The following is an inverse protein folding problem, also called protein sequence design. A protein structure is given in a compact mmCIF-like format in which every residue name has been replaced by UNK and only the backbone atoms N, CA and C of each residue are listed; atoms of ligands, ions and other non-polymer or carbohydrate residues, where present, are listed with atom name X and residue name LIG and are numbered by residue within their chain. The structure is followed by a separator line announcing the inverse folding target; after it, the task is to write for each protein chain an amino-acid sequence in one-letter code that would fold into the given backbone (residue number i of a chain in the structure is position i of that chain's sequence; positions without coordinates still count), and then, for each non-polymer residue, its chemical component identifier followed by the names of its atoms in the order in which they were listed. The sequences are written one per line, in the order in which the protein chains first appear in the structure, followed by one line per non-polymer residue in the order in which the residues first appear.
data_IF_375144152042
#
_entry.id   IF_375144152042
#
_cell.length_a   1.000
_cell.length_b   1.000
_cell.length_c   1.000
_cell.angle_alpha   90.00
_cell.angle_beta   90.00
_cell.angle_gamma   90.00
#
_symmetry.space_group_name_H-M   'P 1'
#
loop_
_entity.id
_entity.type
_entity.pdbx_description
1 polymer ?
#
# COMPACT_ATOMS: atom_id res chain seq x y z
N UNK A 1 -41.22 -74.49 44.86
CA UNK A 1 -40.42 -75.03 44.06
C UNK A 1 -39.25 -73.85 43.21
N UNK A 2 -37.84 -73.88 43.46
CA UNK A 2 -37.07 -74.65 43.93
C UNK A 2 -36.20 -73.97 44.85
N UNK A 3 -35.50 -73.78 45.76
CA UNK A 3 -33.95 -74.42 46.28
C UNK A 3 -32.80 -73.95 46.30
N UNK A 4 -32.46 -73.28 47.25
CA UNK A 4 -31.13 -73.51 47.39
C UNK A 4 -29.83 -72.88 47.57
N UNK A 5 -29.03 -72.61 47.68
CA UNK A 5 -28.66 -73.02 49.48
C UNK A 5 -27.98 -71.95 50.04
N UNK A 6 -27.74 -71.87 51.38
CA UNK A 6 -26.93 -72.58 52.43
C UNK A 6 -24.98 -71.49 51.99
N UNK A 7 -25.75 -70.96 53.37
CA UNK A 7 -24.47 -70.91 55.14
C UNK A 7 -23.09 -70.25 54.46
N UNK A 8 -22.40 -69.79 55.33
CA UNK A 8 -22.50 -70.21 56.93
C UNK A 8 -20.99 -69.72 56.78
N UNK A 9 -20.49 -69.10 58.31
CA UNK A 9 -19.01 -68.94 59.09
C UNK A 9 -18.54 -67.32 57.92
N UNK A 10 -18.42 -66.36 58.91
CA UNK A 10 -18.04 -66.24 60.25
C UNK A 10 -17.31 -64.93 60.74
N UNK A 11 -17.60 -63.96 61.55
CA UNK A 11 -16.85 -62.57 61.73
C UNK A 11 -15.66 -62.35 62.55
N UNK A 12 -14.93 -61.33 62.35
CA UNK A 12 -14.47 -60.41 63.28
C UNK A 12 -13.18 -60.00 62.20
N UNK A 13 -13.29 -58.76 62.38
CA UNK A 13 -13.04 -57.80 62.84
C UNK A 13 -10.91 -57.20 62.87
N UNK A 14 -10.88 -56.11 61.72
CA UNK A 14 -10.19 -55.42 62.49
C UNK A 14 -9.96 -53.95 61.88
N UNK A 15 -10.18 -52.61 62.43
CA UNK A 15 -10.34 -51.28 61.75
C UNK A 15 -8.89 -50.52 61.55
N UNK A 16 -9.75 -49.63 60.81
CA UNK A 16 -8.16 -48.61 60.62
C UNK A 16 -8.57 -47.66 59.17
N UNK A 17 -9.54 -47.06 58.78
CA UNK A 17 -9.58 -45.35 58.98
C UNK A 17 -8.81 -44.90 58.19
N UNK A 18 -9.62 -43.48 57.49
CA UNK A 18 -8.54 -42.66 56.64
C UNK A 18 -8.58 -42.55 55.16
N UNK A 19 -9.67 -42.61 54.60
CA UNK A 19 -9.72 -41.14 53.98
C UNK A 19 -8.80 -41.07 52.72
N UNK A 20 -9.92 -41.73 51.61
CA UNK A 20 -9.18 -41.20 49.95
C UNK A 20 -10.53 -40.39 49.04
N UNK A 21 -10.35 -38.81 49.14
CA UNK A 21 -11.62 -38.15 48.46
C UNK A 21 -11.77 -38.75 47.15
N UNK A 22 -12.93 -39.13 46.33
CA UNK A 22 -13.51 -38.74 45.17
C UNK A 22 -14.49 -38.00 45.08
N UNK A 23 -14.26 -37.17 43.90
CA UNK A 23 -15.28 -36.61 42.77
C UNK A 23 -15.80 -35.55 43.48
N UNK A 24 -15.91 -34.13 42.78
CA UNK A 24 -17.22 -33.14 42.37
C UNK A 24 -16.52 -32.44 41.89
N UNK A 25 -17.31 -32.22 40.33
CA UNK A 25 -17.04 -31.83 39.19
C UNK A 25 -17.45 -30.17 39.34
N UNK A 26 -16.23 -29.23 39.26
CA UNK A 26 -16.40 -27.58 39.02
C UNK A 26 -16.26 -26.97 37.81
N UNK A 27 -16.94 -27.05 36.40
CA UNK A 27 -16.91 -26.35 35.44
C UNK A 27 -17.40 -24.94 35.93
N UNK A 28 -15.78 -24.18 35.94
CA UNK A 28 -15.94 -22.44 35.62
C UNK A 28 -14.91 -22.19 34.94
N UNK A 29 -14.99 -21.86 33.89
CA UNK A 29 -14.42 -20.52 33.23
C UNK A 29 -12.88 -20.64 32.87
N UNK A 30 -12.28 -21.06 31.94
CA UNK A 30 -11.40 -20.79 31.31
C UNK A 30 -12.37 -19.69 30.00
N UNK A 31 -11.79 -18.15 30.90
CA UNK A 31 -12.07 -17.41 29.75
C UNK A 31 -10.96 -17.44 28.68
N UNK A 32 -11.69 -18.00 27.79
CA UNK A 32 -10.70 -18.01 26.10
C UNK A 32 -10.99 -16.64 25.63
N UNK A 33 -10.03 -15.81 26.53
CA UNK A 33 -9.57 -13.95 25.69
C UNK A 33 -9.04 -14.59 24.68
N UNK A 34 -10.06 -14.65 23.27
CA UNK A 34 -9.82 -14.76 22.25
C UNK A 34 -9.24 -13.35 21.92
N UNK A 35 -8.06 -12.56 22.25
CA UNK A 35 -7.53 -11.74 21.84
C UNK A 35 -6.60 -11.86 20.63
N UNK A 36 -7.11 -12.06 19.32
CA UNK A 36 -6.55 -12.02 18.57
C UNK A 36 -6.10 -10.84 18.09
N UNK A 37 -4.87 -10.61 19.31
CA UNK A 37 -3.81 -10.00 19.13
C UNK A 37 -2.66 -10.45 18.02
N UNK A 38 -2.56 -10.11 16.66
CA UNK A 38 -1.48 -10.60 16.19
C UNK A 38 0.09 -10.43 16.87
N UNK A 39 0.54 -11.67 16.03
CA UNK A 39 1.92 -11.86 17.26
C UNK A 39 2.64 -10.79 16.78
N UNK A 40 3.47 -9.79 17.27
CA UNK A 40 4.16 -9.00 17.31
C UNK A 40 5.38 -8.85 15.64
N UNK A 41 5.36 -10.01 15.43
CA UNK A 41 6.35 -10.48 14.51
C UNK A 41 5.34 -10.24 13.31
N UNK A 42 3.98 -10.47 13.27
CA UNK A 42 2.96 -9.98 11.88
C UNK A 42 2.72 -8.34 12.33
N UNK A 43 3.00 -7.32 12.74
CA UNK A 43 2.89 -6.43 12.78
C UNK A 43 4.20 -5.72 12.23
N UNK A 44 5.41 -6.43 12.69
CA UNK A 44 6.50 -5.85 11.74
C UNK A 44 6.92 -5.96 10.47
N UNK A 45 5.99 -7.43 10.28
CA UNK A 45 6.02 -7.86 8.85
C UNK A 45 5.52 -6.84 7.96
N UNK A 46 4.21 -6.50 7.91
CA UNK A 46 3.13 -5.66 7.96
C UNK A 46 4.06 -4.67 7.51
N UNK A 47 4.33 -4.22 8.80
CA UNK A 47 5.08 -2.62 8.78
C UNK A 47 6.61 -2.69 7.47
N UNK A 48 7.06 -3.59 7.78
CA UNK A 48 8.32 -3.43 6.80
C UNK A 48 8.19 -3.64 5.58
N UNK A 49 6.73 -4.54 5.14
CA UNK A 49 6.41 -4.56 3.91
C UNK A 49 5.50 -2.94 3.12
N UNK A 50 4.90 -2.33 4.37
CA UNK A 50 4.37 -1.04 3.67
C UNK A 50 5.58 -0.34 3.53
N UNK A 51 6.77 -0.03 4.45
CA UNK A 51 7.95 0.81 3.90
C UNK A 51 8.90 0.51 2.72
N UNK A 52 8.96 -1.08 2.53
CA UNK A 52 9.59 -1.48 1.34
C UNK A 52 8.48 -1.16 0.01
N UNK A 53 6.96 -1.10 0.26
CA UNK A 53 6.20 -0.91 -0.98
C UNK A 53 5.87 0.94 -0.84
N UNK A 54 5.96 1.87 -0.29
CA UNK A 54 6.39 3.06 0.25
C UNK A 54 7.72 3.92 -0.45
N UNK A 55 8.66 2.41 -0.33
CA UNK A 55 9.75 3.32 -1.62
C UNK A 55 9.82 2.73 -2.50
N UNK A 56 8.88 1.70 -2.80
CA UNK A 56 9.12 1.51 -4.52
C UNK A 56 7.70 1.94 -4.87
N UNK A 57 6.82 2.66 -4.75
CA UNK A 57 5.92 3.52 -4.91
C UNK A 57 6.45 4.81 -5.63
N UNK A 58 6.02 5.79 -6.52
CA UNK A 58 6.07 6.75 -6.91
C UNK A 58 6.65 7.92 -5.46
N UNK A 59 7.56 7.87 -4.91
CA UNK A 59 7.04 9.11 -3.93
C UNK A 59 6.71 10.36 -4.81
N UNK A 60 5.98 11.05 -4.42
CA UNK A 60 6.19 12.88 -5.09
C UNK A 60 7.13 13.27 -4.96
N UNK A 61 8.13 12.76 -5.47
CA UNK A 61 9.46 13.77 -5.81
C UNK A 61 9.23 14.77 -6.24
N UNK A 62 9.53 16.01 -5.66
CA UNK A 62 10.09 17.10 -5.84
C UNK A 62 10.62 16.52 -7.52
N UNK A 63 10.23 16.64 -8.08
CA UNK A 63 11.42 16.26 -9.43
C UNK A 63 11.93 17.81 -9.99
N UNK A 64 13.33 17.82 -9.43
CA UNK A 64 13.92 19.13 -9.79
C UNK A 64 12.79 19.50 -11.48
N UNK A 65 12.44 20.38 -11.19
CA UNK A 65 11.78 21.05 -11.88
C UNK A 65 12.29 21.26 -13.89
N UNK A 66 13.67 21.36 -13.79
CA UNK A 66 15.01 21.37 -14.65
C UNK A 66 14.62 19.92 -15.41
N UNK A 67 14.91 18.86 -14.51
CA UNK A 67 14.87 17.73 -15.01
C UNK A 67 12.96 17.03 -15.68
N UNK A 68 11.63 17.67 -15.26
CA UNK A 68 10.76 17.74 -15.51
C UNK A 68 10.71 18.62 -16.97
N UNK A 69 11.32 19.56 -17.45
CA UNK A 69 11.51 20.43 -18.23
C UNK A 69 12.18 19.69 -19.46
N UNK A 70 12.89 19.40 -19.33
CA UNK A 70 13.95 18.54 -20.13
C UNK A 70 13.31 17.61 -20.66
N UNK A 71 12.92 16.41 -19.77
CA UNK A 71 11.92 15.59 -20.25
C UNK A 71 10.47 15.87 -21.08
N UNK A 72 10.02 16.85 -20.91
CA UNK A 72 8.84 17.58 -21.48
C UNK A 72 9.43 18.16 -23.01
N UNK A 73 10.45 18.82 -22.73
CA UNK A 73 11.00 19.38 -23.91
C UNK A 73 11.31 17.97 -24.96
N UNK A 74 12.30 17.00 -25.02
CA UNK A 74 12.47 16.03 -25.48
C UNK A 74 11.02 15.01 -26.18
N UNK A 75 10.04 14.90 -25.45
CA UNK A 75 8.35 14.68 -26.21
C UNK A 75 7.98 15.51 -27.44
N UNK A 76 8.36 17.15 -27.37
CA UNK A 76 7.34 17.98 -27.92
C UNK A 76 8.29 17.70 -28.83
N UNK A 77 9.85 17.91 -29.13
CA UNK A 77 10.87 17.94 -30.01
C UNK A 77 10.69 16.72 -30.93
N UNK A 78 10.61 15.73 -30.63
CA UNK A 78 10.79 14.73 -31.27
C UNK A 78 9.78 14.23 -32.22
N UNK A 79 8.45 15.15 -31.73
CA UNK A 79 7.27 15.24 -32.75
C UNK A 79 7.61 16.58 -33.75
N UNK A 80 8.45 17.20 -33.74
CA UNK A 80 8.79 18.30 -34.47
C UNK A 80 8.44 19.94 -33.92
N UNK A 81 8.15 19.87 -32.90
CA UNK A 81 8.11 21.14 -32.30
C UNK A 81 9.50 21.83 -32.45
N UNK A 82 9.44 23.02 -32.30
CA UNK A 82 10.58 24.44 -32.88
C UNK A 82 11.03 24.88 -31.06
N UNK A 83 11.85 25.20 -30.75
CA UNK A 83 11.74 25.95 -29.53
C UNK A 83 11.46 27.99 -29.85
N UNK A 84 10.81 29.27 -29.04
CA UNK A 84 10.67 29.89 -29.34
C UNK A 84 11.86 30.65 -28.32
N UNK A 85 12.49 31.40 -29.12
CA UNK A 85 13.45 32.09 -28.35
C UNK A 85 12.88 33.98 -27.94
N UNK A 86 11.53 33.99 -29.14
CA UNK A 86 10.78 35.54 -29.17
C UNK A 86 11.40 35.82 -30.19
N UNK A 87 10.60 36.74 -30.85
CA UNK A 87 10.29 37.46 -32.28
C UNK A 87 9.41 38.44 -31.96
N UNK A 88 9.40 39.54 -32.75
CA UNK A 88 8.59 40.92 -32.84
C UNK A 88 7.74 40.82 -34.30
N UNK A 89 8.55 39.82 -35.18
CA UNK A 89 7.17 39.55 -36.50
C UNK A 89 6.08 38.82 -35.74
N UNK A 90 4.88 38.85 -36.19
CA UNK A 90 3.64 38.30 -35.82
C UNK A 90 3.76 37.29 -36.51
N UNK A 91 3.86 36.72 -38.05
CA UNK A 91 3.84 36.29 -38.27
C UNK A 91 4.88 34.61 -38.06
N UNK A 92 5.98 35.11 -37.55
CA UNK A 92 6.69 34.34 -37.30
C UNK A 92 6.09 33.64 -35.85
N UNK A 93 5.45 34.22 -34.75
CA UNK A 93 4.83 34.08 -33.67
C UNK A 93 3.87 33.00 -33.98
N UNK A 94 3.09 33.34 -34.64
CA UNK A 94 1.57 32.67 -35.58
C UNK A 94 1.86 31.68 -35.85
N UNK A 95 3.05 30.99 -36.96
CA UNK A 95 3.57 29.75 -37.75
C UNK A 95 4.21 29.02 -36.32
N UNK A 96 5.20 29.83 -35.29
CA UNK A 96 5.40 29.01 -34.27
C UNK A 96 4.53 28.42 -33.66
N UNK A 97 3.31 28.82 -33.36
CA UNK A 97 2.40 28.90 -32.59
C UNK A 97 0.78 28.04 -33.04
N UNK A 98 1.13 27.91 -34.35
CA UNK A 98 0.49 26.76 -35.48
C UNK A 98 1.24 25.56 -34.91
N UNK A 99 2.41 25.69 -35.55
CA UNK A 99 3.07 24.46 -35.32
C UNK A 99 2.73 23.33 -33.78
N UNK A 100 2.86 24.65 -32.76
CA UNK A 100 2.89 23.75 -31.48
C UNK A 100 2.11 23.11 -31.75
N UNK A 101 1.00 24.15 -31.76
CA UNK A 101 -0.77 23.30 -30.97
C UNK A 101 -0.77 22.20 -31.93
N UNK A 102 -0.36 21.79 -33.42
CA UNK A 102 -0.45 20.63 -34.09
C UNK A 102 -0.07 19.28 -33.32
N UNK A 103 1.28 19.83 -33.20
CA UNK A 103 2.04 18.99 -32.45
C UNK A 103 1.55 18.34 -30.96
N UNK A 104 0.95 19.56 -29.84
CA UNK A 104 0.45 18.95 -29.01
C UNK A 104 -0.62 18.30 -28.84
N UNK A 105 -1.72 18.61 -30.03
CA UNK A 105 -2.67 17.60 -30.40
C UNK A 105 -2.56 16.37 -30.88
N UNK A 106 -1.12 16.15 -31.69
CA UNK A 106 -1.00 14.86 -31.79
C UNK A 106 -0.70 14.02 -30.81
N UNK A 107 -0.02 14.76 -29.90
CA UNK A 107 0.09 13.55 -28.65
C UNK A 107 -0.64 13.45 -27.39
N UNK A 108 -1.80 13.80 -28.10
CA UNK A 108 -3.19 13.95 -27.01
C UNK A 108 -3.14 14.41 -25.71
N UNK A 109 -2.43 15.63 -25.68
CA UNK A 109 -1.88 16.50 -23.94
C UNK A 109 -2.89 16.66 -23.35
N UNK A 110 -3.34 16.05 -21.97
CA UNK A 110 -3.97 16.98 -21.20
C UNK A 110 -3.59 18.86 -21.23
N UNK A 111 -4.99 19.81 -20.50
CA UNK A 111 -4.65 20.87 -20.61
C UNK A 111 -3.42 21.09 -19.62
N UNK A 112 -3.11 20.55 -18.89
CA UNK A 112 -2.04 21.14 -17.45
C UNK A 112 -0.91 20.39 -18.59
N UNK A 113 -0.97 18.81 -19.35
CA UNK A 113 0.53 18.62 -20.28
C UNK A 113 0.87 19.90 -21.10
N UNK A 114 -0.20 20.27 -21.84
CA UNK A 114 0.15 21.08 -23.14
C UNK A 114 0.55 22.69 -22.44
N UNK A 115 0.46 23.08 -21.35
CA UNK A 115 1.34 24.07 -20.85
C UNK A 115 2.31 23.87 -20.21
N UNK A 116 2.65 22.21 -19.79
CA UNK A 116 4.18 21.99 -19.41
C UNK A 116 4.58 21.95 -20.98
N UNK A 117 3.92 21.27 -21.87
CA UNK A 117 5.21 21.04 -23.10
C UNK A 117 5.32 22.87 -23.49
N UNK A 118 3.84 23.32 -23.65
CA UNK A 118 4.36 24.88 -24.32
C UNK A 118 5.65 25.58 -23.70
N UNK A 119 5.30 25.66 -22.41
CA UNK A 119 6.78 26.29 -21.32
C UNK A 119 7.83 25.79 -21.90
N UNK A 120 8.17 24.38 -21.70
CA UNK A 120 9.54 23.42 -22.18
C UNK A 120 10.06 24.16 -23.76
N UNK A 121 9.21 24.71 -24.93
CA UNK A 121 9.76 25.79 -25.35
C UNK A 121 10.19 26.73 -25.77
N UNK A 122 10.05 27.49 -24.45
CA UNK A 122 10.72 28.78 -24.46
C UNK A 122 11.81 29.06 -23.95
N UNK A 123 12.81 29.46 -25.04
CA UNK A 123 14.04 29.71 -24.41
C UNK A 123 14.44 31.74 -24.61
N UNK A 124 15.33 32.11 -23.83
CA UNK A 124 15.84 33.35 -23.58
C UNK A 124 14.45 34.43 -23.21
N UNK A 125 14.52 35.33 -24.45
CA UNK A 125 13.10 36.43 -23.89
C UNK A 125 11.98 36.15 -24.09
N UNK A 126 11.90 35.22 -24.95
CA UNK A 126 10.14 34.24 -24.79
C UNK A 126 9.73 33.91 -23.52
N UNK A 127 11.57 33.19 -22.70
CA UNK A 127 11.18 32.41 -21.14
C UNK A 127 11.22 33.59 -20.10
N UNK A 128 11.95 34.68 -20.65
CA UNK A 128 12.34 35.70 -19.35
C UNK A 128 10.84 36.77 -19.46
N UNK A 129 9.97 37.00 -20.47
CA UNK A 129 8.63 37.90 -20.37
C UNK A 129 7.65 37.41 -19.13
#
# INVERSE_FOLDING_TARGET
MEASGENAAGPTESLESVQGHDHASEHQGLEAQNRNVPPPEANHFMQQFIEIMQRMAPQPQLQPHDAVIDKNYEVVRRQGAKVFVGTTDPVEAEEWLRNTDRVLDRIECTPEQKLRYAVSLFEKDALDW
#
